data_IF_513403564540
#
_entry.id   IF_513403564540
#
_cell.length_a   1.000
_cell.length_b   1.000
_cell.length_c   1.000
_cell.angle_alpha   90.00
_cell.angle_beta   90.00
_cell.angle_gamma   90.00
#
_symmetry.space_group_name_H-M   'P 1'
#
loop_
_entity.id
_entity.type
_entity.pdbx_description
1 polymer ?
#
# COMPACT_ATOMS: atom_id res chain seq x y z
N UNK A 1 14.97 -19.57 -52.80
CA UNK A 1 16.06 -18.88 -51.67
C UNK A 1 14.96 -18.04 -51.30
N UNK A 2 14.70 -18.04 -49.67
CA UNK A 2 13.74 -17.03 -48.90
C UNK A 2 14.54 -15.46 -48.85
N UNK A 3 14.46 -14.64 -49.22
CA UNK A 3 15.36 -13.61 -49.13
C UNK A 3 14.31 -12.82 -47.72
N UNK A 4 15.05 -12.66 -46.75
CA UNK A 4 14.87 -12.30 -45.42
C UNK A 4 15.52 -11.18 -45.17
N UNK A 5 14.85 -9.39 -45.36
CA UNK A 5 14.96 -8.29 -44.98
C UNK A 5 14.65 -8.08 -43.67
N UNK A 6 14.99 -7.37 -42.83
CA UNK A 6 15.50 -6.92 -41.61
C UNK A 6 15.00 -5.86 -41.50
N UNK A 7 14.23 -5.06 -41.53
CA UNK A 7 14.05 -3.65 -41.12
C UNK A 7 13.43 -3.77 -39.86
N UNK A 8 14.06 -3.01 -38.92
CA UNK A 8 13.35 -2.71 -37.62
C UNK A 8 12.69 -3.47 -36.85
N UNK A 9 13.26 -4.72 -36.71
CA UNK A 9 13.26 -5.98 -36.14
C UNK A 9 11.58 -6.40 -36.16
N UNK A 10 11.29 -5.95 -37.49
CA UNK A 10 10.02 -6.79 -38.48
C UNK A 10 10.62 -7.83 -39.47
N UNK A 11 10.50 -8.89 -39.31
CA UNK A 11 11.20 -9.75 -40.73
C UNK A 11 10.05 -10.32 -41.28
N UNK A 12 10.13 -9.54 -42.81
CA UNK A 12 9.10 -9.64 -43.88
C UNK A 12 10.06 -10.80 -44.68
N UNK A 13 9.40 -12.28 -44.71
CA UNK A 13 9.50 -13.14 -45.96
C UNK A 13 8.88 -12.86 -47.10
N UNK A 14 9.25 -12.84 -47.86
CA UNK A 14 8.63 -12.91 -49.53
C UNK A 14 8.52 -14.63 -49.81
N UNK A 15 7.30 -14.71 -50.06
CA UNK A 15 7.07 -16.24 -51.01
C UNK A 15 7.70 -16.23 -52.21
N UNK A 16 7.87 -17.25 -52.64
CA UNK A 16 7.98 -17.50 -54.17
C UNK A 16 6.80 -17.34 -54.98
N UNK A 17 6.69 -16.99 -56.24
CA UNK A 17 5.22 -16.87 -56.85
C UNK A 17 5.52 -18.10 -57.88
N UNK A 18 4.52 -18.92 -57.03
CA UNK A 18 4.26 -20.16 -57.55
C UNK A 18 2.97 -20.73 -57.29
N UNK A 19 2.01 -20.51 -56.23
CA UNK A 19 0.76 -20.84 -55.24
C UNK A 19 0.13 -20.10 -55.42
N UNK A 20 -0.01 -19.94 -56.54
CA UNK A 20 -1.87 -19.57 -56.95
C UNK A 20 -2.65 -18.50 -55.93
N UNK A 21 -1.32 -17.60 -55.90
CA UNK A 21 -2.00 -16.85 -54.90
C UNK A 21 -1.95 -15.32 -55.35
N UNK A 22 -2.83 -14.98 -56.67
CA UNK A 22 -2.13 -13.44 -57.22
C UNK A 22 -2.12 -12.24 -55.90
N UNK A 23 -1.99 -12.39 -55.09
CA UNK A 23 -2.22 -11.15 -53.66
C UNK A 23 -0.78 -11.07 -53.11
N UNK A 24 0.46 -10.41 -53.02
CA UNK A 24 1.41 -10.53 -52.12
C UNK A 24 0.77 -10.36 -50.58
N UNK A 25 0.42 -11.65 -50.32
CA UNK A 25 0.38 -11.70 -48.68
C UNK A 25 1.71 -11.74 -48.08
N UNK A 26 1.88 -10.62 -47.38
CA UNK A 26 2.92 -10.18 -46.44
C UNK A 26 2.64 -10.94 -45.07
N UNK A 27 3.32 -12.06 -45.26
CA UNK A 27 3.11 -12.64 -43.69
C UNK A 27 3.70 -11.59 -42.57
N UNK A 28 3.08 -11.06 -42.02
CA UNK A 28 3.32 -10.92 -40.68
C UNK A 28 3.33 -11.64 -39.57
N UNK A 29 5.09 -11.88 -39.63
CA UNK A 29 5.35 -12.82 -38.59
C UNK A 29 5.52 -11.91 -37.33
N UNK A 30 4.84 -12.60 -36.36
CA UNK A 30 4.00 -12.03 -35.04
C UNK A 30 5.23 -11.83 -34.28
N UNK A 31 5.72 -10.71 -34.03
CA UNK A 31 7.29 -10.60 -33.00
C UNK A 31 6.66 -11.64 -32.00
N UNK A 32 7.79 -12.19 -31.82
CA UNK A 32 7.36 -13.63 -30.57
C UNK A 32 8.41 -13.12 -29.43
N UNK A 33 9.13 -12.28 -29.93
CA UNK A 33 10.12 -11.93 -28.68
C UNK A 33 9.72 -10.36 -28.00
N UNK A 34 9.13 -10.92 -26.60
CA UNK A 34 8.84 -9.87 -25.54
C UNK A 34 10.09 -8.42 -25.72
N UNK A 35 9.88 -7.41 -26.04
CA UNK A 35 11.24 -6.47 -25.63
C UNK A 35 10.40 -6.33 -23.91
N UNK A 36 11.43 -6.69 -23.19
CA UNK A 36 11.74 -7.07 -21.96
C UNK A 36 11.79 -5.54 -20.97
N UNK A 37 12.61 -4.92 -21.88
CA UNK A 37 13.01 -3.69 -21.28
C UNK A 37 11.63 -2.64 -21.17
N UNK A 38 11.15 -2.72 -22.21
CA UNK A 38 10.09 -1.59 -21.75
C UNK A 38 8.96 -1.79 -21.08
N UNK A 39 8.55 -3.51 -20.81
CA UNK A 39 7.88 -3.87 -20.26
C UNK A 39 8.17 -3.84 -18.90
N UNK A 40 9.47 -3.96 -18.31
CA UNK A 40 9.80 -3.24 -16.91
C UNK A 40 9.70 -2.19 -16.68
N UNK A 41 10.13 -1.05 -17.67
CA UNK A 41 9.83 0.46 -17.31
C UNK A 41 8.31 0.77 -17.07
N UNK A 42 7.06 0.43 -17.85
CA UNK A 42 5.99 0.29 -17.72
C UNK A 42 5.27 0.10 -16.17
N UNK A 43 6.00 -1.51 -16.00
CA UNK A 43 5.39 -1.83 -14.76
C UNK A 43 5.74 -1.04 -13.60
N UNK A 44 7.29 -1.12 -13.43
CA UNK A 44 7.72 0.04 -12.33
C UNK A 44 7.16 1.70 -12.46
N UNK A 45 6.96 2.07 -13.60
CA UNK A 45 6.34 3.58 -13.15
C UNK A 45 5.09 3.40 -12.81
N UNK A 46 4.18 2.20 -12.99
CA UNK A 46 2.92 2.22 -12.74
C UNK A 46 2.83 2.35 -10.90
N UNK A 47 3.56 0.79 -11.10
CA UNK A 47 3.86 0.41 -9.20
C UNK A 47 4.21 1.43 -8.64
N UNK A 48 5.15 1.99 -8.62
CA UNK A 48 5.65 3.34 -7.94
C UNK A 48 4.81 4.72 -7.84
N UNK A 49 4.17 4.90 -8.91
CA UNK A 49 3.24 5.98 -9.09
C UNK A 49 1.85 5.75 -8.40
N UNK A 50 1.31 4.56 -8.55
CA UNK A 50 0.11 4.15 -7.69
C UNK A 50 0.31 3.90 -5.97
N UNK A 51 1.71 3.13 -5.90
CA UNK A 51 2.10 2.92 -4.49
C UNK A 51 2.27 4.27 -3.72
N UNK A 52 2.94 5.62 -4.48
CA UNK A 52 3.30 6.66 -3.87
C UNK A 52 1.79 7.84 -3.45
N UNK A 53 0.78 7.59 -4.75
CA UNK A 53 -0.27 7.91 -4.66
C UNK A 53 -1.43 7.40 -3.16
N UNK A 54 -1.09 6.39 -2.78
CA UNK A 54 -1.53 5.43 -1.83
C UNK A 54 -1.09 5.63 -0.54
N UNK A 55 0.69 5.38 -0.65
CA UNK A 55 1.15 5.59 0.70
C UNK A 55 1.91 7.20 1.28
N UNK A 56 2.00 7.72 0.12
CA UNK A 56 2.89 8.86 0.54
C UNK A 56 1.43 9.91 1.59
N UNK A 57 0.63 10.01 1.36
CA UNK A 57 -0.67 11.17 1.77
C UNK A 57 -0.79 10.42 3.29
N UNK A 58 -0.52 9.14 3.84
CA UNK A 58 -0.84 8.64 4.93
C UNK A 58 0.72 9.11 5.75
N UNK A 59 1.55 8.58 5.52
CA UNK A 59 2.52 8.41 6.03
C UNK A 59 2.89 10.09 6.06
N UNK A 60 3.43 11.06 5.11
CA UNK A 60 3.16 12.42 5.24
C UNK A 60 2.30 12.82 6.28
N UNK A 61 1.30 12.85 6.36
CA UNK A 61 0.09 13.61 7.21
C UNK A 61 0.24 12.84 8.48
N UNK A 62 1.10 11.73 8.92
CA UNK A 62 1.48 11.49 10.33
C UNK A 62 2.99 11.96 10.83
N UNK A 63 3.63 12.15 9.72
CA UNK A 63 4.81 13.04 9.92
C UNK A 63 4.98 14.23 10.42
N UNK A 64 4.03 15.09 9.21
CA UNK A 64 3.35 16.19 9.51
C UNK A 64 3.13 16.58 10.98
N UNK A 65 2.13 15.82 11.48
CA UNK A 65 1.08 15.82 12.51
C UNK A 65 2.40 15.81 13.85
N UNK A 66 3.72 14.72 13.88
CA UNK A 66 4.26 14.20 14.66
C UNK A 66 5.41 15.30 14.68
N UNK A 67 5.77 16.01 13.76
CA UNK A 67 6.30 17.40 13.59
C UNK A 67 5.98 19.08 13.97
N UNK A 68 4.74 18.44 13.99
CA UNK A 68 4.04 19.96 14.69
C UNK A 68 3.49 19.49 15.97
N UNK A 69 4.43 18.73 16.22
CA UNK A 69 4.21 18.08 18.09
C UNK A 69 2.93 17.74 18.35
N UNK A 70 2.00 17.49 17.52
CA UNK A 70 0.32 16.29 17.26
C UNK A 70 0.16 15.10 17.44
N UNK A 71 -0.59 14.59 17.78
CA UNK A 71 -0.63 13.11 17.94
C UNK A 71 -0.74 12.52 16.36
N UNK A 72 -0.18 11.80 15.79
CA UNK A 72 -0.38 11.08 14.87
C UNK A 72 -1.84 10.16 14.68
N UNK A 73 -2.24 9.74 15.12
CA UNK A 73 -3.78 9.58 15.31
C UNK A 73 -4.84 10.63 15.29
N UNK A 74 -5.19 10.83 16.72
CA UNK A 74 -6.21 12.04 16.84
C UNK A 74 -5.64 13.46 16.28
N UNK A 75 -4.69 13.79 16.00
CA UNK A 75 -4.17 15.21 15.75
C UNK A 75 -4.17 16.03 16.90
N UNK A 76 -4.53 15.66 18.53
CA UNK A 76 -4.24 16.82 19.33
C UNK A 76 -3.12 17.12 19.61
N UNK A 77 -2.88 18.07 20.20
CA UNK A 77 -1.40 18.87 20.33
C UNK A 77 -1.39 18.95 21.70
N UNK A 78 0.42 17.73 21.48
CA UNK A 78 0.93 17.00 22.79
C UNK A 78 2.05 18.25 22.92
N UNK A 79 1.73 18.96 22.22
CA UNK A 79 2.92 20.57 22.81
C UNK A 79 4.48 19.99 22.35
N UNK A 80 4.74 19.14 21.42
CA UNK A 80 6.16 18.37 21.60
C UNK A 80 6.42 17.20 22.58
N UNK A 81 5.48 16.93 23.54
CA UNK A 81 5.80 15.78 24.57
C UNK A 81 5.16 14.51 24.18
N UNK A 82 5.93 14.11 22.94
CA UNK A 82 5.38 12.41 22.42
C UNK A 82 5.83 11.26 22.96
N UNK A 83 6.44 11.74 24.40
CA UNK A 83 7.12 10.60 25.28
C UNK A 83 5.85 10.10 26.15
N UNK A 84 5.46 11.04 26.60
CA UNK A 84 3.96 10.66 27.58
C UNK A 84 3.21 10.33 26.92
N UNK A 85 3.00 10.19 25.74
CA UNK A 85 1.15 9.28 25.01
C UNK A 85 0.63 10.66 25.19
N UNK A 86 -0.47 10.24 24.00
CA UNK A 86 -1.88 11.30 24.02
C UNK A 86 -2.77 10.67 24.70
N UNK A 87 -3.29 11.46 25.57
CA UNK A 87 -4.64 11.66 26.56
C UNK A 87 -5.93 11.15 25.91
N UNK A 88 -6.40 11.48 24.91
CA UNK A 88 -7.41 11.39 24.47
C UNK A 88 -7.60 9.79 23.62
N UNK A 89 -6.38 9.54 22.66
CA UNK A 89 -6.53 8.27 22.34
C UNK A 89 -5.40 6.76 22.78
N UNK A 90 -5.01 7.55 23.92
CA UNK A 90 -3.94 6.46 24.51
C UNK A 90 -2.87 5.91 23.61
N UNK A 91 -2.90 6.78 22.23
CA UNK A 91 -1.34 6.47 21.39
C UNK A 91 -0.13 6.60 22.11
N UNK A 92 0.84 5.36 21.95
CA UNK A 92 2.25 5.60 22.92
C UNK A 92 1.68 5.52 24.46
N UNK A 93 0.51 5.02 25.23
CA UNK A 93 0.29 5.07 26.53
C UNK A 93 -0.21 3.31 27.26
N UNK A 94 -0.02 2.12 25.98
CA UNK A 94 -0.31 1.33 26.06
C UNK A 94 0.85 0.30 26.86
N UNK A 95 0.80 0.85 28.42
CA UNK A 95 1.86 -0.36 29.30
C UNK A 95 1.97 -0.06 30.29
N UNK A 96 1.35 0.86 31.35
CA UNK A 96 1.41 1.36 32.84
C UNK A 96 0.02 1.96 34.07
N UNK A 97 -0.85 2.34 32.65
CA UNK A 97 -2.11 2.92 33.64
C UNK A 97 -3.61 2.39 33.22
N UNK A 98 -3.59 0.99 33.52
CA UNK A 98 -4.80 0.46 32.81
C UNK A 98 -5.04 -0.66 34.28
N UNK A 99 -4.43 -1.22 35.04
CA UNK A 99 -4.76 -1.76 36.32
C UNK A 99 -4.96 -1.41 37.43
N UNK A 100 -5.76 -0.42 37.86
CA UNK A 100 -6.48 -0.02 38.70
C UNK A 100 -7.74 -0.97 39.63
N UNK A 101 -7.49 -2.30 39.85
CA UNK A 101 -8.99 -2.79 40.01
C UNK A 101 -8.78 -2.36 41.79
N UNK A 102 -10.15 -1.12 41.71
CA UNK A 102 -10.77 -1.32 43.33
C UNK A 102 -11.94 0.09 42.75
N UNK A 103 -13.21 -0.71 42.62
CA UNK A 103 -13.90 -1.54 43.37
C UNK A 103 -13.54 -1.49 44.83
N UNK A 104 -13.64 -0.20 45.79
CA UNK A 104 -14.76 0.17 46.43
C UNK A 104 -15.56 0.24 46.87
N UNK A 105 -16.46 0.00 46.05
CA UNK A 105 -17.73 -0.02 45.80
C UNK A 105 -18.41 -0.96 46.36
N UNK A 106 -17.75 -1.45 47.45
CA UNK A 106 -18.52 -2.96 48.33
C UNK A 106 -18.41 -2.79 49.48
N UNK A 107 -18.31 -2.20 50.52
CA UNK A 107 -18.45 -1.71 51.85
C UNK A 107 -19.85 -1.68 52.35
N UNK A 108 -21.39 -1.69 52.14
CA UNK A 108 -22.09 -1.72 52.64
C UNK A 108 -23.38 -2.35 52.59
N UNK A 109 -22.66 -3.73 52.31
CA UNK A 109 -23.78 -5.06 51.96
C UNK A 109 -24.11 -5.75 52.86
N UNK A 110 -22.66 -5.65 54.68
CA UNK A 110 -22.91 -6.89 55.33
C UNK A 110 -23.46 -6.62 56.97
N UNK A 111 -23.56 -5.26 56.85
CA UNK A 111 -24.07 -4.78 58.14
C UNK A 111 -26.12 -3.93 58.78
N UNK A 112 -27.11 -5.27 58.25
CA UNK A 112 -28.26 -5.41 58.79
C UNK A 112 -29.06 -6.89 58.62
N UNK A 113 -28.66 -7.62 59.03
CA UNK A 113 -29.53 -8.99 59.58
C UNK A 113 -29.12 -8.90 61.27
N UNK A 114 -29.58 -8.28 62.51
CA UNK A 114 -31.00 -7.85 62.74
C UNK A 114 -31.27 -9.26 63.20
N UNK A 115 -31.16 -9.72 64.20
CA UNK A 115 -31.86 -9.89 65.51
C UNK A 115 -33.29 -10.71 65.32
N UNK A 116 -32.83 -12.06 65.85
CA UNK A 116 -34.24 -12.95 65.90
C UNK A 116 -33.55 -14.15 66.49
N UNK A 117 -33.40 -14.02 68.02
CA UNK A 117 -33.37 -15.30 68.91
C UNK A 117 -32.70 -15.36 70.28
#
# INVERSE_FOLDING_TARGET
AVEVDVERGIVVGTLPAGLGLDTPRTLRLLPTKIIWPGFMADWALYAFTLFGVIALPGAARRGWRMRRGRCAMCGYDLRRELSAGCPECGWTRGGAEGRTPSSTLSQDAAGRVESRR
#
